data_IF_918372617619
#
_entry.id   IF_918372617619
#
_cell.length_a   1.000
_cell.length_b   1.000
_cell.length_c   1.000
_cell.angle_alpha   90.00
_cell.angle_beta   90.00
_cell.angle_gamma   90.00
#
_symmetry.space_group_name_H-M   'P 1'
#
loop_
_entity.id
_entity.type
_entity.pdbx_description
1 polymer ?
#
# COMPACT_ATOMS: atom_id res chain seq x y z
N UNK A 1 0.17 11.49 8.23
CA UNK A 1 -0.54 10.81 7.08
C UNK A 1 0.92 10.63 6.53
N UNK A 2 1.51 9.22 5.72
CA UNK A 2 2.15 9.59 4.65
C UNK A 2 2.09 7.86 4.21
N UNK A 3 2.12 8.22 2.49
CA UNK A 3 1.63 7.50 1.55
C UNK A 3 2.51 6.61 1.18
N UNK A 4 3.16 5.32 1.35
CA UNK A 4 4.04 4.59 0.60
C UNK A 4 3.48 3.48 -0.33
N UNK A 5 4.71 3.54 -1.49
CA UNK A 5 4.28 2.23 -2.62
C UNK A 5 5.26 0.90 -1.99
N UNK A 6 4.58 0.21 -1.82
CA UNK A 6 5.46 -0.97 -1.81
C UNK A 6 5.18 -1.71 -3.72
N UNK A 7 6.58 -2.34 -4.32
CA UNK A 7 6.80 -2.79 -5.18
C UNK A 7 6.38 -4.57 -5.17
N UNK A 8 5.05 -4.61 -5.67
CA UNK A 8 4.79 -6.12 -5.30
C UNK A 8 5.55 -6.89 -6.82
N UNK A 9 5.81 -6.31 -8.17
CA UNK A 9 7.01 -7.16 -8.90
C UNK A 9 7.01 -6.32 -10.10
N UNK A 10 8.24 -6.36 -9.76
CA UNK A 10 9.51 -5.58 -11.57
C UNK A 10 9.77 -6.64 -12.40
N UNK A 11 9.58 -6.67 -13.81
CA UNK A 11 9.99 -7.27 -14.50
C UNK A 11 10.17 -6.64 -15.67
N UNK A 12 11.35 -7.15 -16.63
CA UNK A 12 11.69 -6.34 -17.48
C UNK A 12 11.40 -7.30 -18.52
N UNK A 13 10.52 -6.46 -19.51
CA UNK A 13 9.99 -7.06 -21.00
C UNK A 13 10.77 -7.40 -22.28
N UNK A 14 10.37 -8.27 -22.76
CA UNK A 14 11.89 -8.48 -24.24
C UNK A 14 11.00 -7.64 -25.26
N UNK A 15 9.87 -6.49 -25.05
CA UNK A 15 9.62 -6.28 -26.23
C UNK A 15 9.86 -5.24 -26.31
N UNK A 16 9.97 -4.34 -27.80
CA UNK A 16 10.65 -2.78 -28.46
C UNK A 16 9.48 -1.88 -27.66
N UNK A 17 10.57 -0.77 -27.09
CA UNK A 17 10.16 0.46 -27.07
C UNK A 17 9.15 0.63 -27.87
N UNK A 18 7.64 1.17 -27.56
CA UNK A 18 7.19 1.77 -28.81
C UNK A 18 7.44 3.35 -29.28
N UNK A 19 8.21 4.34 -28.41
CA UNK A 19 9.03 5.14 -28.78
C UNK A 19 10.37 5.56 -28.86
N UNK A 20 11.18 4.79 -28.62
CA UNK A 20 12.54 4.10 -29.16
C UNK A 20 13.44 3.52 -30.08
N UNK A 21 12.41 1.93 -29.90
CA UNK A 21 12.52 0.69 -30.43
C UNK A 21 12.94 -0.11 -29.89
N UNK A 22 13.86 0.43 -28.55
CA UNK A 22 15.36 -0.64 -28.23
C UNK A 22 14.39 -1.55 -27.45
N UNK A 23 15.38 -2.68 -27.28
CA UNK A 23 15.05 -4.17 -27.22
C UNK A 23 15.32 -4.16 -25.69
N UNK A 24 14.47 -5.08 -24.58
CA UNK A 24 14.69 -5.09 -23.68
C UNK A 24 15.14 -3.87 -22.37
N UNK A 25 14.35 -2.58 -22.99
CA UNK A 25 14.38 -1.76 -22.10
C UNK A 25 13.02 -1.17 -20.95
N UNK A 26 12.23 -2.19 -21.79
CA UNK A 26 10.50 -1.61 -20.56
C UNK A 26 10.72 -2.33 -19.58
N UNK A 27 11.14 -1.72 -18.36
CA UNK A 27 10.16 -1.69 -17.31
C UNK A 27 9.29 -1.70 -16.54
N UNK A 28 8.30 -2.79 -16.41
CA UNK A 28 7.06 -3.37 -15.59
C UNK A 28 7.11 -3.87 -14.28
N UNK A 29 6.71 -2.27 -13.41
CA UNK A 29 6.61 -2.31 -12.20
C UNK A 29 4.82 -2.60 -11.54
N UNK A 30 4.90 -3.14 -11.03
CA UNK A 30 3.27 -3.33 -10.15
C UNK A 30 3.35 -2.50 -8.32
N UNK A 31 2.64 -1.75 -8.05
CA UNK A 31 3.29 -1.10 -6.82
C UNK A 31 1.75 -1.17 -6.22
N UNK A 32 1.62 -1.26 -5.37
CA UNK A 32 0.65 -1.63 -4.14
C UNK A 32 0.49 0.01 -3.05
N UNK A 33 -0.51 0.47 -3.00
CA UNK A 33 -0.43 1.80 -2.17
C UNK A 33 -0.69 1.51 -0.90
N UNK A 34 0.03 2.13 0.29
CA UNK A 34 -0.32 1.50 1.83
C UNK A 34 -0.37 3.02 2.55
N UNK A 35 -1.17 3.30 3.22
CA UNK A 35 -1.32 4.69 3.90
C UNK A 35 -0.88 4.31 5.47
N UNK A 36 0.11 4.87 5.99
CA UNK A 36 0.79 5.12 7.22
C UNK A 36 0.74 6.09 8.09
N UNK A 37 -0.04 5.89 8.81
CA UNK A 37 -0.62 7.18 10.00
C UNK A 37 0.58 6.47 11.62
N UNK A 38 0.38 7.47 12.61
CA UNK A 38 0.66 7.21 13.63
C UNK A 38 -0.24 5.81 14.66
N UNK A 39 -1.65 5.99 14.28
CA UNK A 39 -2.23 4.65 14.66
C UNK A 39 -2.61 3.23 14.20
N UNK A 40 -2.57 3.86 13.14
CA UNK A 40 -3.09 2.85 11.55
C UNK A 40 -2.33 2.48 10.52
N UNK A 41 -2.13 1.28 10.09
CA UNK A 41 -1.49 1.23 8.57
C UNK A 41 -2.59 0.66 8.12
N UNK A 42 -3.21 1.69 7.04
CA UNK A 42 -4.00 1.06 5.86
C UNK A 42 -3.43 0.80 4.38
N UNK A 43 -3.86 -0.22 3.95
CA UNK A 43 -3.68 -1.36 2.50
C UNK A 43 -4.86 -0.96 2.21
N UNK A 44 -4.43 -0.25 0.89
CA UNK A 44 -5.62 -0.37 -0.44
C UNK A 44 -4.93 -1.41 -1.45
N UNK A 45 -6.21 -1.67 -1.89
CA UNK A 45 -5.78 -3.54 -2.36
C UNK A 45 -5.81 -2.73 -3.96
N UNK A 46 -6.13 -1.33 -4.08
CA UNK A 46 -5.56 -0.83 -5.06
C UNK A 46 -4.10 -0.92 -5.96
N UNK A 47 -4.09 -1.52 -7.08
CA UNK A 47 -2.59 -1.66 -7.94
C UNK A 47 -2.41 -0.55 -8.72
N UNK A 48 -0.91 -0.31 -8.79
CA UNK A 48 -0.62 0.81 -9.59
C UNK A 48 0.37 0.04 -10.70
N UNK A 49 0.02 0.12 -11.79
CA UNK A 49 1.28 -0.49 -12.72
C UNK A 49 1.65 1.06 -12.95
N UNK A 50 3.26 0.85 -13.68
CA UNK A 50 3.67 1.97 -14.56
C UNK A 50 4.86 0.82 -14.90
N UNK A 51 5.03 1.33 -16.30
CA UNK A 51 5.84 0.59 -17.69
C UNK A 51 7.06 1.89 -17.75
N UNK A 52 8.42 1.77 -17.84
CA UNK A 52 9.30 2.90 -18.07
C UNK A 52 10.53 2.36 -18.79
N UNK A 53 10.89 2.93 -20.08
CA UNK A 53 11.99 2.53 -20.77
C UNK A 53 13.02 3.42 -20.61
N UNK A 54 13.74 2.37 -19.62
CA UNK A 54 15.46 2.68 -19.01
C UNK A 54 15.96 3.37 -20.21
N UNK A 55 16.03 2.76 -21.80
CA UNK A 55 16.50 3.61 -22.71
C UNK A 55 16.30 5.19 -22.72
N UNK A 56 15.41 5.35 -22.94
CA UNK A 56 14.95 6.75 -23.71
C UNK A 56 14.22 7.57 -22.21
N UNK A 57 14.03 6.65 -21.25
CA UNK A 57 13.88 7.35 -19.80
C UNK A 57 12.32 8.08 -19.93
N UNK A 58 11.36 7.04 -20.98
CA UNK A 58 9.86 7.55 -20.95
C UNK A 58 8.95 6.67 -20.34
N UNK A 59 8.32 7.87 -19.61
CA UNK A 59 6.95 6.52 -19.17
C UNK A 59 5.92 6.17 -20.53
N UNK A 60 6.12 4.49 -20.57
CA UNK A 60 4.87 4.07 -21.43
C UNK A 60 3.56 4.48 -20.86
N UNK A 61 2.54 5.27 -21.28
CA UNK A 61 1.62 4.81 -20.98
C UNK A 61 0.40 3.70 -21.49
N UNK A 62 -0.59 3.43 -20.73
CA UNK A 62 -1.54 2.13 -21.71
C UNK A 62 -1.99 1.99 -22.61
N UNK A 63 -1.95 3.83 -23.43
CA UNK A 63 -2.93 3.61 -24.50
C UNK A 63 -2.14 3.62 -25.54
N UNK A 64 -0.93 3.67 -25.19
CA UNK A 64 0.64 3.34 -26.24
C UNK A 64 1.41 1.94 -26.13
N UNK A 65 0.40 1.24 -25.35
CA UNK A 65 0.92 -0.04 -25.64
C UNK A 65 0.69 -0.84 -26.56
N UNK A 66 1.27 -2.10 -27.24
CA UNK A 66 0.70 -2.83 -28.65
C UNK A 66 0.31 -3.91 -27.88
N UNK A 67 -0.41 -4.50 -28.71
CA UNK A 67 -1.05 -6.05 -28.47
C UNK A 67 0.11 -6.98 -27.57
N UNK A 68 1.18 -7.20 -27.81
CA UNK A 68 2.07 -7.57 -27.08
C UNK A 68 2.45 -7.02 -26.06
N UNK A 69 2.92 -6.05 -25.88
CA UNK A 69 2.59 -5.73 -24.31
C UNK A 69 1.79 -6.03 -23.66
N UNK A 70 0.28 -5.62 -23.95
CA UNK A 70 -0.84 -6.04 -23.31
C UNK A 70 -0.85 -7.30 -23.09
N UNK A 71 -0.75 -8.52 -23.77
CA UNK A 71 -0.54 -10.01 -23.32
C UNK A 71 0.50 -10.28 -22.44
N UNK A 72 2.08 -9.54 -22.47
CA UNK A 72 2.79 -9.82 -21.26
C UNK A 72 2.53 -8.99 -19.96
N UNK A 73 1.66 -7.72 -20.20
CA UNK A 73 1.49 -7.38 -18.77
C UNK A 73 0.15 -8.28 -18.12
N UNK A 74 -0.85 -8.63 -18.71
CA UNK A 74 -1.78 -9.31 -18.38
C UNK A 74 -1.42 -10.87 -18.04
N UNK A 75 0.13 -11.12 -18.08
CA UNK A 75 0.13 -12.70 -17.67
C UNK A 75 1.10 -11.83 -16.32
N UNK A 76 1.79 -11.09 -16.50
CA UNK A 76 2.29 -10.78 -15.40
C UNK A 76 1.53 -10.52 -14.01
N UNK A 77 0.70 -9.82 -14.56
CA UNK A 77 -1.17 -9.05 -13.19
C UNK A 77 -1.19 -10.12 -12.62
N UNK A 78 -1.55 -11.58 -13.43
CA UNK A 78 -2.12 -13.07 -12.97
C UNK A 78 -1.39 -13.50 -11.92
N UNK A 79 0.43 -12.89 -12.23
CA UNK A 79 1.07 -13.80 -11.18
C UNK A 79 1.44 -13.19 -9.84
N UNK A 80 0.90 -11.74 -9.80
CA UNK A 80 1.21 -11.31 -8.92
C UNK A 80 -0.10 -11.69 -7.73
N UNK A 81 0.25 -11.49 -6.62
CA UNK A 81 -0.67 -11.66 -5.13
C UNK A 81 -0.13 -10.46 -4.51
N UNK A 82 -1.38 -9.76 -4.92
CA UNK A 82 -1.46 -8.26 -3.95
C UNK A 82 -1.74 -8.81 -2.44
N UNK A 83 -1.66 -8.11 -1.65
CA UNK A 83 -1.99 -8.54 -0.12
C UNK A 83 -3.27 -7.75 0.02
N UNK A 84 -4.04 -8.34 0.72
CA UNK A 84 -5.34 -7.71 0.98
C UNK A 84 -5.36 -6.24 1.31
N UNK A 85 -6.41 -5.76 1.20
CA UNK A 85 -7.03 -4.40 1.77
C UNK A 85 -6.81 -4.74 3.11
N UNK A 86 -6.81 -3.30 4.06
CA UNK A 86 -6.68 -3.96 5.39
C UNK A 86 -6.78 -2.82 6.24
N UNK A 87 -6.99 -2.74 7.37
CA UNK A 87 -6.57 -1.61 8.51
C UNK A 87 -5.99 -2.66 9.38
N UNK A 88 -4.52 -2.11 9.60
CA UNK A 88 -3.64 -2.79 10.54
C UNK A 88 -3.33 -1.40 11.40
N UNK A 89 -3.72 -2.13 12.87
CA UNK A 89 -3.54 -1.11 13.85
C UNK A 89 -2.17 -0.99 14.36
N UNK A 90 -1.29 -0.04 14.86
CA UNK A 90 -0.36 0.06 15.63
C UNK A 90 -0.13 0.09 16.61
N UNK A 91 1.33 -0.18 17.88
CA UNK A 91 0.80 -0.66 19.35
C UNK A 91 0.84 1.06 19.96
N UNK A 92 0.70 2.24 19.19
CA UNK A 92 1.08 2.95 20.25
C UNK A 92 -1.40 3.42 20.41
N UNK A 93 -1.85 2.92 19.23
CA UNK A 93 -3.20 2.79 19.35
C UNK A 93 -3.94 1.73 20.29
N UNK A 94 -3.46 0.48 20.93
CA UNK A 94 -3.38 0.15 21.64
C UNK A 94 -2.95 0.24 23.08
N UNK A 95 -1.77 1.36 23.15
CA UNK A 95 -2.11 2.26 24.02
C UNK A 95 -2.40 2.86 24.51
N UNK A 96 -3.31 3.98 23.63
CA UNK A 96 -3.93 4.57 23.79
C UNK A 96 -5.04 4.30 23.76
N UNK A 97 -5.94 3.05 23.68
CA UNK A 97 -7.27 2.27 24.07
C UNK A 97 -7.34 1.82 25.61
N UNK A 98 -6.10 1.34 25.56
CA UNK A 98 -5.67 0.89 27.06
C UNK A 98 -5.86 1.95 28.67
N UNK A 99 -5.04 3.03 27.85
CA UNK A 99 -5.14 4.41 28.99
C UNK A 99 -7.05 5.16 28.97
N UNK A 100 -7.65 4.81 27.79
CA UNK A 100 -8.62 5.27 27.84
C UNK A 100 -9.33 4.63 28.67
N UNK A 101 -9.46 3.38 28.75
CA UNK A 101 -10.36 2.26 29.70
C UNK A 101 -9.58 2.41 30.99
N UNK A 102 -8.79 2.40 31.13
CA UNK A 102 -7.97 3.05 32.89
C UNK A 102 -9.36 4.09 33.60
N UNK A 103 -8.97 4.86 32.66
CA UNK A 103 -9.42 6.18 33.20
C UNK A 103 -11.18 6.12 33.48
N UNK A 104 -11.62 5.78 32.32
CA UNK A 104 -13.10 5.06 32.26
C UNK A 104 -13.30 4.64 33.51
N UNK A 105 -12.83 3.12 34.11
CA UNK A 105 -12.70 2.77 35.28
C UNK A 105 -12.34 3.52 36.62
N UNK A 106 -11.45 4.09 36.66
CA UNK A 106 -11.33 5.07 38.05
C UNK A 106 -12.33 5.73 37.89
N UNK A 107 -12.89 6.39 37.03
CA UNK A 107 -14.53 7.78 36.65
C UNK A 107 -15.49 6.68 37.38
N UNK A 108 -15.76 5.68 36.80
CA UNK A 108 -16.59 4.93 37.27
C UNK A 108 -16.68 4.09 38.89
N UNK A 109 -15.01 3.57 39.35
CA UNK A 109 -15.15 3.87 40.90
C UNK A 109 -15.10 5.17 41.52
N UNK A 110 -14.58 5.93 41.12
CA UNK A 110 -14.47 7.40 41.63
C UNK A 110 -16.35 7.64 42.09
N UNK A 111 -17.22 7.64 40.89
CA UNK A 111 -18.59 8.04 40.98
C UNK A 111 -19.37 7.14 41.73
N UNK A 112 -19.24 5.63 41.88
CA UNK A 112 -20.10 4.37 41.96
C UNK A 112 -19.48 4.28 43.60
N UNK A 113 -18.40 4.35 44.11
CA UNK A 113 -17.64 3.98 45.73
C UNK A 113 -17.05 5.57 45.86
N UNK A 114 -17.85 6.44 46.22
CA UNK A 114 -17.57 7.71 46.58
C UNK A 114 -17.18 7.51 47.65
N UNK A 115 -18.04 6.18 48.76
CA UNK A 115 -18.09 6.05 49.96
C UNK A 115 -16.16 5.83 50.44
N UNK A 116 -15.64 5.05 49.69
CA UNK A 116 -14.15 4.32 49.80
C UNK A 116 -13.48 5.62 50.40
N UNK A 117 -13.66 6.99 49.19
CA UNK A 117 -12.76 8.01 49.47
C UNK A 117 -13.56 9.04 50.79
N UNK A 118 -14.14 9.17 50.88
CA UNK A 118 -15.04 10.05 52.11
C UNK A 118 -13.93 9.50 53.66
N UNK A 119 -12.99 9.01 53.59
CA UNK A 119 -11.87 8.46 54.98
C UNK A 119 -11.42 9.84 55.76
#
# INVERSE_FOLDING_TARGET
>A
MKTKYIVLKEAVLNNNCPECYAKESLLLSFRQKKLFSKLFIKTKGEIIESMDCKKCDTTIFPGRWTDDIERVYSYHKKTIDPKKSGIRFTGLFYILFALMLLVIGVLYIFLYHQELFQL
#
